data_IF_575112806095
#
_entry.id   IF_575112806095
#
_cell.length_a   1.000
_cell.length_b   1.000
_cell.length_c   1.000
_cell.angle_alpha   90.00
_cell.angle_beta   90.00
_cell.angle_gamma   90.00
#
_symmetry.space_group_name_H-M   'P 1'
#
loop_
_entity.id
_entity.type
_entity.pdbx_description
1 polymer ?
#
# COMPACT_ATOMS: atom_id res chain seq x y z
N UNK A 1 15.49 5.99 26.22
CA UNK A 1 15.54 7.50 24.93
C UNK A 1 16.09 6.23 23.64
N UNK A 2 15.43 7.06 22.33
CA UNK A 2 15.36 6.14 21.36
C UNK A 2 16.75 5.75 20.77
N UNK A 3 18.09 6.39 21.26
CA UNK A 3 19.31 6.16 20.76
C UNK A 3 19.36 4.92 21.96
N UNK A 4 18.86 4.54 23.11
CA UNK A 4 18.98 3.06 24.03
C UNK A 4 18.32 1.66 23.00
N UNK A 5 17.26 2.02 22.83
CA UNK A 5 17.00 1.03 21.93
C UNK A 5 16.82 0.95 20.31
N UNK A 6 17.70 1.65 19.65
CA UNK A 6 18.67 1.62 18.20
C UNK A 6 19.40 0.58 18.22
N UNK A 7 19.17 -0.70 18.47
CA UNK A 7 19.74 -1.72 18.20
C UNK A 7 20.08 -2.05 16.71
N UNK A 8 21.58 -2.76 16.15
CA UNK A 8 21.65 -3.30 15.07
C UNK A 8 20.23 -3.69 14.33
N UNK A 9 19.92 -4.73 15.21
CA UNK A 9 18.61 -5.49 14.41
C UNK A 9 17.59 -4.58 14.03
N UNK A 10 17.28 -3.52 14.74
CA UNK A 10 15.91 -2.62 14.71
C UNK A 10 16.34 -2.28 13.41
N UNK A 11 17.69 -1.76 13.01
CA UNK A 11 17.93 -0.68 11.94
C UNK A 11 17.96 -1.59 10.84
N UNK A 12 18.45 -3.17 10.80
CA UNK A 12 18.18 -4.06 9.60
C UNK A 12 16.87 -4.64 9.55
N UNK A 13 15.95 -4.72 10.47
CA UNK A 13 14.41 -5.09 10.56
C UNK A 13 13.76 -3.60 9.67
N UNK A 14 13.77 -2.70 10.13
CA UNK A 14 13.43 -1.56 9.67
C UNK A 14 13.86 -1.34 8.07
N UNK A 15 15.01 -1.36 7.79
CA UNK A 15 14.93 -1.89 6.20
C UNK A 15 14.79 -2.52 5.59
N UNK A 16 14.65 -3.96 6.07
CA UNK A 16 14.08 -5.29 5.38
C UNK A 16 12.41 -4.85 5.06
N UNK A 17 11.79 -4.40 5.75
CA UNK A 17 10.43 -4.00 6.28
C UNK A 17 10.04 -2.88 5.00
N UNK A 18 10.78 -2.21 4.96
CA UNK A 18 10.80 -0.91 3.62
C UNK A 18 11.08 -1.40 2.92
N UNK A 19 12.41 -2.30 2.26
CA UNK A 19 12.56 -2.95 0.78
C UNK A 19 11.30 -3.63 0.78
N UNK A 20 10.99 -4.77 1.96
CA UNK A 20 9.89 -5.51 1.20
C UNK A 20 8.24 -5.00 1.09
N UNK A 21 8.27 -3.82 1.47
CA UNK A 21 7.22 -2.74 1.00
C UNK A 21 6.98 -2.14 -0.28
N UNK A 22 8.00 -2.03 -0.24
CA UNK A 22 8.52 -1.03 -2.02
C UNK A 22 8.76 -1.87 -3.15
N UNK A 23 9.08 -3.54 -2.64
CA UNK A 23 9.06 -4.32 -4.08
C UNK A 23 7.95 -4.41 -4.38
N UNK A 24 6.84 -4.94 -3.41
CA UNK A 24 5.74 -5.65 -3.45
C UNK A 24 4.92 -4.35 -4.00
N UNK A 25 4.43 -3.76 -3.17
CA UNK A 25 3.34 -2.64 -3.78
C UNK A 25 3.84 -1.51 -3.83
N UNK A 26 5.32 -1.41 -4.26
CA UNK A 26 5.49 0.21 -4.90
C UNK A 26 5.18 0.04 -6.87
N UNK A 27 5.66 -1.19 -6.87
CA UNK A 27 5.08 -1.50 -7.81
C UNK A 27 4.15 -1.39 -8.46
N UNK A 28 2.76 -1.53 -8.17
CA UNK A 28 1.73 -0.94 -8.60
C UNK A 28 1.40 0.31 -8.10
N UNK A 29 1.95 0.92 -7.63
CA UNK A 29 1.90 2.56 -7.66
C UNK A 29 2.86 2.95 -9.03
N UNK A 30 3.67 2.63 -9.23
CA UNK A 30 4.23 2.84 -10.25
C UNK A 30 4.12 2.52 -11.55
N UNK A 31 3.24 1.43 -11.89
CA UNK A 31 1.92 0.98 -13.00
C UNK A 31 0.64 2.12 -12.86
N UNK A 32 0.28 2.62 -11.38
CA UNK A 32 -0.56 3.52 -11.76
C UNK A 32 -0.60 4.91 -12.23
N UNK A 33 0.87 5.81 -11.76
CA UNK A 33 1.31 6.75 -12.69
C UNK A 33 1.74 6.38 -13.93
N UNK A 34 2.39 5.38 -14.34
CA UNK A 34 2.53 5.06 -15.81
C UNK A 34 1.32 4.86 -16.89
N UNK A 35 0.11 4.49 -16.03
CA UNK A 35 -1.09 4.18 -16.94
C UNK A 35 -1.79 5.79 -16.49
N UNK A 36 -1.52 6.39 -16.06
CA UNK A 36 -1.74 8.17 -16.07
C UNK A 36 -0.99 8.46 -17.13
N UNK A 37 0.12 7.98 -17.69
CA UNK A 37 1.21 8.97 -18.57
C UNK A 37 2.57 9.87 -17.61
N UNK A 38 2.50 9.62 -16.99
CA UNK A 38 3.33 10.43 -15.83
C UNK A 38 4.58 10.17 -16.62
N UNK A 39 5.74 11.25 -16.24
CA UNK A 39 7.07 10.97 -17.19
C UNK A 39 7.60 10.15 -16.18
N UNK A 40 9.19 9.47 -16.01
CA UNK A 40 9.86 9.10 -15.27
C UNK A 40 10.21 10.24 -14.02
N UNK A 41 10.56 11.03 -14.40
CA UNK A 41 10.47 12.28 -13.25
C UNK A 41 9.64 12.52 -12.30
N UNK A 42 8.49 12.75 -12.70
CA UNK A 42 7.32 13.38 -12.44
C UNK A 42 7.05 11.63 -11.23
N UNK A 43 7.10 10.22 -11.92
CA UNK A 43 7.03 9.00 -11.10
C UNK A 43 8.04 9.29 -10.01
N UNK A 44 9.28 9.64 -10.35
CA UNK A 44 10.16 9.92 -9.04
C UNK A 44 10.03 10.99 -8.17
N UNK A 45 9.48 11.65 -8.39
CA UNK A 45 9.01 12.67 -7.76
C UNK A 45 7.74 12.16 -6.63
N UNK A 46 6.82 11.64 -7.28
CA UNK A 46 5.78 11.16 -6.52
C UNK A 46 5.90 10.43 -5.23
N UNK A 47 7.11 8.81 -5.84
CA UNK A 47 8.02 8.14 -5.10
C UNK A 47 8.57 8.53 -3.80
N UNK A 48 9.24 9.57 -4.41
CA UNK A 48 10.13 10.25 -3.04
C UNK A 48 8.68 11.34 -2.45
N UNK A 49 8.19 11.84 -2.99
CA UNK A 49 7.09 12.53 -2.05
C UNK A 49 6.39 11.09 -0.65
N UNK A 50 5.53 10.48 -1.36
CA UNK A 50 5.53 9.48 -0.46
C UNK A 50 6.10 8.83 0.41
N UNK A 51 7.43 8.10 0.13
CA UNK A 51 8.37 7.86 1.01
C UNK A 51 8.39 9.01 2.06
N UNK A 52 8.82 10.29 2.14
CA UNK A 52 9.04 11.02 2.83
C UNK A 52 7.90 11.21 3.91
N UNK A 53 6.53 11.33 3.19
CA UNK A 53 5.34 11.39 3.56
C UNK A 53 5.08 10.72 4.86
N UNK A 54 5.09 8.73 4.14
CA UNK A 54 5.04 8.05 5.19
C UNK A 54 6.00 7.99 6.30
N UNK A 55 7.27 8.28 5.95
CA UNK A 55 8.58 8.29 6.69
C UNK A 55 8.72 9.10 7.84
N UNK A 56 8.56 10.47 7.65
CA UNK A 56 8.16 11.79 7.93
C UNK A 56 7.00 11.32 9.33
N UNK A 57 5.84 10.83 9.12
CA UNK A 57 4.41 10.72 9.77
C UNK A 57 4.72 9.36 10.66
N UNK A 58 5.23 8.75 10.14
CA UNK A 58 5.42 7.67 10.43
C UNK A 58 6.61 7.30 12.25
N UNK A 59 7.58 8.29 12.00
CA UNK A 59 8.66 8.97 12.69
C UNK A 59 8.00 10.11 13.82
N UNK A 60 7.05 11.00 13.03
CA UNK A 60 6.54 12.14 14.28
C UNK A 60 5.71 11.33 15.18
N UNK A 61 5.08 10.56 14.46
CA UNK A 61 3.36 10.28 15.21
C UNK A 61 4.08 9.11 16.20
N UNK A 62 4.73 8.32 16.00
CA UNK A 62 5.81 7.47 16.99
C UNK A 62 6.35 8.47 17.97
N UNK A 63 7.02 8.97 17.92
CA UNK A 63 7.90 9.99 18.76
C UNK A 63 7.25 10.66 19.26
N UNK A 64 6.10 11.24 18.76
CA UNK A 64 5.03 11.95 20.03
C UNK A 64 4.20 11.11 20.80
N UNK A 65 3.60 9.84 20.42
CA UNK A 65 2.78 9.06 21.32
C UNK A 65 3.56 7.74 21.78
N UNK A 66 4.91 7.81 21.29
CA UNK A 66 6.25 6.64 22.55
C UNK A 66 5.45 5.44 22.27
N UNK A 67 4.85 5.51 20.51
CA UNK A 67 3.94 3.93 20.47
C UNK A 67 4.52 3.67 19.18
N UNK A 68 5.24 2.39 18.47
CA UNK A 68 5.27 2.06 17.18
C UNK A 68 4.67 2.30 15.76
N UNK A 69 4.18 3.54 15.36
CA UNK A 69 3.35 3.99 14.30
C UNK A 69 3.51 3.99 13.26
N UNK A 70 3.23 3.08 12.32
CA UNK A 70 3.28 3.11 10.71
C UNK A 70 2.36 3.20 10.55
N UNK A 71 2.72 4.18 9.10
CA UNK A 71 1.61 5.12 8.63
C UNK A 71 1.82 4.31 6.88
N UNK A 72 0.55 3.63 6.93
CA UNK A 72 0.94 2.65 5.32
C UNK A 72 0.16 3.38 4.35
N UNK A 73 0.26 3.31 3.09
CA UNK A 73 -0.79 3.43 1.90
C UNK A 73 -1.39 2.92 1.79
N UNK A 74 -2.48 3.04 0.74
CA UNK A 74 -3.88 2.11 0.82
C UNK A 74 -3.23 1.53 -0.66
N UNK A 75 -2.48 0.29 -0.93
CA UNK A 75 -2.58 -0.58 -1.71
C UNK A 75 -3.52 -0.36 -2.65
N UNK A 76 -5.30 -0.93 -2.26
CA UNK A 76 -6.36 -1.11 -3.12
C UNK A 76 -6.27 0.55 -3.53
N UNK A 77 -5.84 1.55 -2.95
CA UNK A 77 -6.36 2.67 -3.99
C UNK A 77 -5.93 3.29 -4.98
N UNK A 78 -3.73 2.70 -4.64
CA UNK A 78 -3.36 3.05 -6.04
C UNK A 78 -3.86 1.96 -7.00
N UNK A 79 -4.73 0.44 -6.80
CA UNK A 79 -5.08 -0.18 -8.09
C UNK A 79 -6.23 0.22 -8.50
N UNK A 80 -6.97 0.59 -7.87
CA UNK A 80 -8.65 0.98 -8.47
C UNK A 80 -7.84 2.60 -9.61
N UNK A 81 -7.35 3.28 -9.13
CA UNK A 81 -6.54 4.23 -10.34
C UNK A 81 -6.54 4.01 -11.11
N UNK A 82 -5.49 2.85 -11.29
CA UNK A 82 -5.31 2.20 -12.52
C UNK A 82 -6.55 2.00 -13.27
N UNK A 83 -7.48 1.18 -12.57
CA UNK A 83 -8.92 1.12 -13.52
C UNK A 83 -10.11 2.82 -13.75
N UNK A 84 -9.50 3.24 -12.76
CA UNK A 84 -10.78 4.63 -12.91
C UNK A 84 -10.37 5.34 -13.66
N UNK A 85 -9.33 5.88 -13.63
CA UNK A 85 -8.52 6.69 -14.27
C UNK A 85 -8.45 6.37 -15.81
N UNK A 86 -9.03 5.61 -16.48
CA UNK A 86 -8.99 5.28 -17.93
C UNK A 86 -10.07 6.71 -18.38
N UNK A 87 -8.93 7.53 -19.05
CA UNK A 87 -9.26 9.05 -19.62
C UNK A 87 -9.28 10.42 -18.96
N UNK A 88 -8.33 10.14 -17.48
CA UNK A 88 -8.39 11.48 -16.94
C UNK A 88 -6.60 11.83 -16.97
N UNK A 89 -6.45 12.97 -16.99
CA UNK A 89 -4.81 13.77 -16.96
C UNK A 89 -4.34 13.50 -16.03
N UNK A 90 -3.12 13.65 -15.65
CA UNK A 90 -2.34 13.95 -15.00
C UNK A 90 -2.57 15.05 -14.13
N UNK A 91 -3.28 16.49 -14.50
CA UNK A 91 -3.90 17.32 -13.74
C UNK A 91 -4.96 17.05 -12.61
N UNK A 92 -5.70 16.17 -13.59
CA UNK A 92 -6.76 15.97 -12.79
C UNK A 92 -6.98 14.91 -11.69
N UNK A 93 -6.00 13.61 -11.68
CA UNK A 93 -5.66 13.11 -10.87
C UNK A 93 -4.76 13.71 -10.15
N UNK A 94 -4.02 14.43 -10.03
CA UNK A 94 -3.82 15.49 -9.05
C UNK A 94 -4.30 16.08 -8.27
N UNK A 95 -5.19 17.25 -8.49
CA UNK A 95 -6.45 17.95 -8.38
C UNK A 95 -7.31 17.05 -7.44
N UNK A 96 -7.68 15.40 -7.68
CA UNK A 96 -8.39 14.67 -7.14
C UNK A 96 -7.95 14.59 -5.95
N UNK A 97 -6.49 13.99 -5.61
CA UNK A 97 -5.59 13.44 -4.55
C UNK A 97 -5.33 14.53 -3.87
N UNK A 98 -5.06 15.64 -4.46
CA UNK A 98 -5.20 16.81 -3.35
C UNK A 98 -6.16 17.71 -2.54
N UNK A 99 -7.56 16.89 -3.36
CA UNK A 99 -8.82 17.09 -2.61
C UNK A 99 -9.09 16.39 -1.69
N UNK A 100 -9.09 15.16 -2.06
CA UNK A 100 -9.18 13.75 -1.28
C UNK A 100 -8.16 13.70 0.15
N UNK A 101 -7.04 14.20 -0.18
CA UNK A 101 -5.85 14.39 1.46
C UNK A 101 -6.40 15.73 1.98
N UNK A 102 -7.03 17.12 1.68
CA UNK A 102 -7.51 17.87 2.19
C UNK A 102 -8.92 17.18 3.12
N UNK A 103 -10.06 16.15 2.49
CA UNK A 103 -11.23 15.58 2.81
C UNK A 103 -10.48 14.37 4.02
N UNK A 104 -9.66 13.77 3.64
CA UNK A 104 -8.80 13.14 4.72
C UNK A 104 -8.61 13.65 5.96
N UNK A 105 -7.80 14.77 6.02
CA UNK A 105 -7.41 15.58 6.93
C UNK A 105 -8.75 16.17 7.97
N UNK A 106 -9.48 16.80 6.52
CA UNK A 106 -10.47 17.50 8.03
C UNK A 106 -11.50 16.52 8.92
N UNK A 107 -11.49 15.36 8.27
CA UNK A 107 -12.73 14.20 8.57
C UNK A 107 -11.41 13.80 9.92
N UNK A 108 -10.43 13.85 9.34
CA UNK A 108 -9.67 13.12 10.56
C UNK A 108 -9.90 14.04 12.38
N UNK A 109 -9.19 15.55 11.89
CA UNK A 109 -9.59 16.01 13.01
C UNK A 109 -10.71 16.77 13.70
N UNK A 110 -11.65 16.49 12.60
CA UNK A 110 -12.91 16.41 13.13
C UNK A 110 -13.56 15.16 14.00
N UNK A 111 -12.48 14.25 14.11
CA UNK A 111 -13.19 12.84 14.75
C UNK A 111 -14.49 11.94 14.19
N UNK A 112 -15.33 12.72 12.60
CA UNK A 112 -16.45 12.62 12.45
C UNK A 112 -15.65 10.96 11.74
N UNK A 113 -14.70 10.61 11.39
CA UNK A 113 -14.19 10.00 11.00
C UNK A 113 -14.60 8.61 11.83
N UNK A 114 -14.00 8.54 12.91
CA UNK A 114 -14.11 7.65 14.20
C UNK A 114 -16.04 7.64 14.32
N UNK A 115 -16.23 8.52 14.38
CA UNK A 115 -18.07 8.21 14.87
C UNK A 115 -18.66 7.57 13.76
N UNK A 116 -18.47 7.85 13.07
CA UNK A 116 -18.86 6.95 11.45
C UNK A 116 -18.35 5.80 11.19
N UNK A 117 -17.18 5.09 12.23
CA UNK A 117 -16.43 3.87 11.98
C UNK A 117 -17.33 3.04 12.86
N UNK A 118 -17.59 3.62 13.82
CA UNK A 118 -18.29 2.93 15.00
C UNK A 118 -19.56 2.76 14.85
N UNK A 119 -20.36 3.04 13.79
CA UNK A 119 -21.78 2.89 13.31
C UNK A 119 -21.67 1.70 12.48
N UNK A 120 -20.19 1.74 11.98
CA UNK A 120 -19.83 0.54 10.31
C UNK A 120 -20.07 -1.20 10.64
N UNK A 121 -21.20 -1.72 10.41
CA UNK A 121 -20.56 -3.12 10.90
C UNK A 121 -19.78 -3.71 10.82
N UNK A 122 -18.80 -4.28 11.46
CA UNK A 122 -17.37 -5.02 11.27
C UNK A 122 -17.56 -6.32 9.92
N UNK A 123 -18.80 -6.14 9.48
CA UNK A 123 -18.91 -7.44 8.16
C UNK A 123 -19.30 -6.77 6.89
N UNK A 124 -19.47 -5.43 6.79
CA UNK A 124 -19.09 -4.61 5.95
C UNK A 124 -18.49 -4.06 5.71
N UNK A 125 -16.89 -3.74 6.72
CA UNK A 125 -15.66 -3.41 6.19
C UNK A 125 -15.16 -4.74 5.53
N UNK A 126 -15.11 -5.99 6.20
CA UNK A 126 -14.51 -7.15 5.87
C UNK A 126 -15.14 -7.84 4.52
N UNK A 127 -16.41 -7.15 4.13
CA UNK A 127 -16.95 -7.45 2.87
C UNK A 127 -16.29 -6.57 1.69
N UNK A 128 -15.85 -5.27 1.84
CA UNK A 128 -15.54 -4.51 1.28
C UNK A 128 -13.65 -4.55 1.05
N UNK A 129 -12.80 -5.45 2.40
CA UNK A 129 -11.85 -6.24 2.03
C UNK A 129 -11.87 -7.29 0.89
N UNK A 130 -12.26 -8.25 1.04
CA UNK A 130 -12.75 -8.97 0.03
C UNK A 130 -13.31 -9.06 -1.12
N UNK A 131 -13.98 -7.60 -1.19
CA UNK A 131 -14.61 -7.52 -2.42
C UNK A 131 -12.98 -6.99 -3.70
N UNK A 132 -12.20 -5.97 -2.58
CA UNK A 132 -10.91 -5.75 -3.15
C UNK A 132 -9.97 -6.83 -3.68
N UNK A 133 -9.86 -8.17 -2.62
CA UNK A 133 -8.55 -9.20 -2.79
C UNK A 133 -9.63 -10.27 -3.57
N UNK A 134 -10.95 -10.06 -3.97
CA UNK A 134 -11.32 -11.10 -4.65
C UNK A 134 -11.42 -10.38 -6.35
N UNK A 135 -10.85 -9.32 -6.20
CA UNK A 135 -10.59 -8.75 -7.79
C UNK A 135 -9.03 -8.77 -7.67
N UNK A 136 -8.32 -8.95 -7.40
CA UNK A 136 -7.12 -9.19 -7.51
C UNK A 136 -6.40 -10.49 -7.60
N UNK A 137 -7.61 -11.17 -6.95
CA UNK A 137 -7.28 -12.93 -7.13
C UNK A 137 -7.53 -13.31 -8.17
N UNK A 138 -8.74 -12.82 -9.20
CA UNK A 138 -9.37 -12.78 -10.47
C UNK A 138 -7.97 -12.52 -11.24
N UNK A 139 -7.63 -11.49 -11.17
CA UNK A 139 -6.74 -10.74 -12.03
C UNK A 139 -5.30 -11.83 -12.20
N UNK A 140 -4.96 -12.44 -11.38
CA UNK A 140 -3.92 -14.11 -11.55
C UNK A 140 -4.75 -14.66 -12.56
N UNK A 141 -5.58 -15.14 -12.99
CA UNK A 141 -5.98 -15.83 -13.64
C UNK A 141 -6.16 -15.31 -15.34
N UNK A 142 -6.44 -13.91 -15.22
CA UNK A 142 -6.65 -12.97 -16.55
C UNK A 142 -4.74 -13.12 -16.50
N UNK A 143 -4.35 -12.98 -16.12
CA UNK A 143 -2.52 -12.73 -16.16
C UNK A 143 -1.85 -14.16 -16.85
N UNK A 144 -2.69 -15.48 -16.20
CA UNK A 144 -2.23 -16.79 -17.05
C UNK A 144 -2.60 -16.92 -18.43
N UNK A 145 -3.93 -16.52 -18.89
CA UNK A 145 -4.01 -16.56 -20.36
C UNK A 145 -3.06 -16.02 -20.89
N UNK A 146 -2.22 -14.84 -20.76
CA UNK A 146 -0.90 -14.59 -21.48
C UNK A 146 0.75 -15.17 -21.45
N UNK A 147 0.42 -15.34 -20.12
CA UNK A 147 1.83 -15.95 -19.52
C UNK A 147 1.45 -17.00 -18.48
N UNK A 148 1.10 -17.80 -18.88
CA UNK A 148 0.63 -19.06 -17.97
C UNK A 148 2.07 -19.72 -17.49
N UNK A 149 3.39 -20.47 -17.90
CA UNK A 149 4.29 -20.84 -17.54
C UNK A 149 4.95 -19.95 -16.37
N UNK A 150 5.03 -18.71 -16.23
CA UNK A 150 5.57 -17.87 -15.94
C UNK A 150 4.30 -17.58 -14.16
N UNK A 151 3.13 -17.45 -14.10
CA UNK A 151 2.39 -17.22 -13.31
C UNK A 151 2.23 -18.27 -12.29
N UNK A 152 2.01 -19.62 -13.49
CA UNK A 152 1.63 -20.69 -12.69
C UNK A 152 3.12 -21.47 -12.37
N UNK A 153 3.75 -20.91 -12.64
CA UNK A 153 5.23 -21.26 -11.78
C UNK A 153 5.69 -20.64 -10.17
N UNK A 154 4.96 -19.47 -10.49
CA UNK A 154 5.12 -18.59 -9.21
C UNK A 154 3.86 -19.42 -8.29
N UNK A 155 2.70 -19.55 -8.48
CA UNK A 155 2.03 -20.33 -7.91
C UNK A 155 1.79 -21.47 -7.07
N UNK A 156 2.65 -22.78 -7.87
CA UNK A 156 2.98 -23.85 -7.50
C UNK A 156 4.32 -23.92 -6.34
N UNK A 157 5.37 -22.43 -6.97
CA UNK A 157 6.29 -22.54 -5.79
C UNK A 157 5.81 -21.70 -4.35
N UNK A 158 5.31 -20.94 -4.68
CA UNK A 158 4.16 -20.50 -3.42
C UNK A 158 3.81 -21.28 -2.89
N UNK A 159 2.37 -22.37 -3.12
CA UNK A 159 2.38 -23.04 -2.44
C UNK A 159 3.15 -24.15 -1.46
N UNK A 160 4.33 -24.51 -2.59
CA UNK A 160 5.16 -25.40 -1.93
C UNK A 160 5.66 -24.91 -0.96
N UNK A 161 6.75 -23.32 -0.74
CA UNK A 161 7.20 -23.20 -0.07
C UNK A 161 6.09 -22.42 1.19
N UNK A 162 4.75 -22.68 1.29
CA UNK A 162 3.62 -21.67 1.95
C UNK A 162 3.69 -23.20 2.89
N UNK A 163 3.49 -24.47 1.91
CA UNK A 163 3.64 -25.98 2.90
C UNK A 163 4.74 -26.36 3.42
N UNK A 164 6.01 -26.06 3.01
CA UNK A 164 7.29 -26.49 3.10
C UNK A 164 8.14 -26.26 4.59
N UNK A 165 8.11 -24.42 3.93
CA UNK A 165 8.48 -23.66 5.25
C UNK A 165 7.16 -22.29 5.88
N UNK A 166 6.96 -22.72 6.61
CA UNK A 166 5.58 -21.46 7.11
C UNK A 166 6.17 -20.68 7.62
N UNK A 167 7.39 -20.55 8.10
CA UNK A 167 7.67 -19.95 8.71
C UNK A 167 8.96 -18.70 7.77
N UNK A 168 9.13 -19.15 6.80
CA UNK A 168 9.62 -18.03 5.66
C UNK A 168 8.76 -17.52 4.72
N UNK A 169 7.34 -17.75 4.61
CA UNK A 169 6.45 -17.49 4.10
C UNK A 169 5.65 -16.25 4.88
N UNK A 170 6.86 -15.18 4.76
CA UNK A 170 6.73 -13.92 5.65
C UNK A 170 5.00 -13.11 5.65
N UNK A 171 4.59 -13.48 6.44
CA UNK A 171 3.27 -12.75 6.59
C UNK A 171 3.71 -11.36 7.27
N UNK A 172 3.44 -10.42 5.95
CA UNK A 172 3.87 -8.99 6.39
C UNK A 172 2.50 -9.34 7.33
N UNK A 173 2.84 -8.07 8.73
CA UNK A 173 1.70 -8.23 9.52
C UNK A 173 1.05 -7.11 9.26
#
# INVERSE_FOLDING_TARGET
>A
TVLKDFSLSAAIAGFVTVLVGFTSAGVIVFQAAQALGASPTEIGSWLWALGLGMGLTSLLLSLRYRVPIVTAWSTPGAAMLITTTAGATMEEAIAAFLISAGLIVFFGFTGWFERLMNRLPLSLAAGMLAGVLLQFGLDVFTAMQTQFWMVFSMFCLYLIMRRSVPRYAVIPP
#
